data_IF_916961514216
#
_entry.id   IF_916961514216
#
_cell.length_a   1.000
_cell.length_b   1.000
_cell.length_c   1.000
_cell.angle_alpha   90.00
_cell.angle_beta   90.00
_cell.angle_gamma   90.00
#
_symmetry.space_group_name_H-M   'P 1'
#
loop_
_entity.id
_entity.type
_entity.pdbx_description
1 polymer ?
#
# COMPACT_ATOMS: atom_id res chain seq x y z
N UNK A 1 4.57 -47.07 -5.06
CA UNK A 1 4.91 -45.46 -4.75
C UNK A 1 4.40 -44.68 -5.69
N UNK A 2 3.68 -43.87 -5.19
CA UNK A 2 3.01 -42.84 -6.41
C UNK A 2 4.25 -42.03 -7.13
N UNK A 3 4.47 -41.53 -8.01
CA UNK A 3 5.60 -41.17 -8.09
C UNK A 3 5.01 -39.60 -8.56
N UNK A 4 5.26 -38.79 -8.01
CA UNK A 4 5.33 -36.94 -7.71
C UNK A 4 5.79 -36.96 -9.04
N UNK A 5 4.64 -36.66 -10.10
CA UNK A 5 5.29 -35.87 -11.25
C UNK A 5 4.93 -34.28 -10.91
N UNK A 6 6.06 -33.76 -11.15
CA UNK A 6 5.70 -32.48 -10.71
C UNK A 6 5.77 -31.35 -11.80
N UNK A 7 4.65 -30.80 -11.92
CA UNK A 7 4.48 -29.71 -12.93
C UNK A 7 5.10 -28.60 -13.34
N UNK A 8 6.33 -28.15 -13.94
CA UNK A 8 6.60 -26.95 -13.74
C UNK A 8 5.57 -25.63 -14.27
N UNK A 9 4.46 -25.77 -15.30
CA UNK A 9 3.46 -25.38 -15.61
C UNK A 9 2.36 -24.65 -14.38
N UNK A 10 2.09 -26.32 -13.61
CA UNK A 10 1.36 -25.94 -12.36
C UNK A 10 1.84 -25.10 -11.12
N UNK A 11 3.14 -25.11 -11.08
CA UNK A 11 4.21 -24.51 -10.06
C UNK A 11 4.28 -22.47 -10.47
N UNK A 12 4.63 -22.47 -11.80
CA UNK A 12 4.62 -21.26 -12.18
C UNK A 12 3.10 -20.20 -12.65
N UNK A 13 2.05 -21.52 -12.88
CA UNK A 13 0.80 -20.61 -12.63
C UNK A 13 0.32 -20.43 -10.98
N UNK A 14 0.52 -21.50 -10.12
CA UNK A 14 0.80 -21.45 -8.81
C UNK A 14 1.00 -19.90 -8.65
N UNK A 15 2.20 -19.95 -8.68
CA UNK A 15 2.88 -19.00 -8.39
C UNK A 15 2.74 -17.52 -9.08
N UNK A 16 2.19 -17.21 -9.80
CA UNK A 16 1.36 -15.63 -10.95
C UNK A 16 0.07 -15.75 -10.19
N UNK A 17 -0.86 -17.05 -9.85
CA UNK A 17 -2.03 -16.80 -8.90
C UNK A 17 -2.03 -16.59 -7.34
N UNK A 18 -0.93 -16.57 -7.30
CA UNK A 18 -0.47 -15.92 -5.78
C UNK A 18 0.19 -14.67 -5.80
N UNK A 19 0.44 -13.98 -6.62
CA UNK A 19 0.37 -12.99 -6.39
C UNK A 19 -0.12 -11.73 -6.16
N UNK A 20 0.11 -10.85 -4.98
CA UNK A 20 -0.87 -9.94 -4.99
C UNK A 20 -0.71 -9.29 -5.77
N UNK A 21 -2.19 -8.55 -6.25
CA UNK A 21 -2.52 -7.95 -7.45
C UNK A 21 -2.74 -6.11 -6.77
N UNK A 22 -1.36 -5.87 -7.15
CA UNK A 22 -1.19 -4.47 -6.72
C UNK A 22 -1.64 -3.67 -7.26
N UNK A 23 -2.49 -2.80 -7.09
CA UNK A 23 -3.21 -1.59 -7.51
C UNK A 23 -2.22 -0.81 -8.39
N UNK A 24 -2.46 -0.30 -9.87
CA UNK A 24 -1.58 0.88 -10.58
C UNK A 24 -1.50 1.88 -9.33
N UNK A 25 -0.44 2.53 -9.52
CA UNK A 25 0.03 3.70 -8.68
C UNK A 25 -0.16 3.07 -7.05
N UNK A 26 -0.01 2.18 -6.47
CA UNK A 26 -0.06 1.86 -4.95
C UNK A 26 1.29 2.09 -4.61
N UNK A 27 2.46 1.35 -5.35
CA UNK A 27 3.62 1.90 -4.79
C UNK A 27 4.28 3.29 -4.97
N UNK A 28 3.93 4.05 -6.19
CA UNK A 28 3.64 5.82 -6.03
C UNK A 28 3.05 6.13 -4.87
N UNK A 29 1.76 5.70 -4.59
CA UNK A 29 1.01 6.27 -3.43
C UNK A 29 1.81 6.12 -2.21
N UNK A 30 2.51 4.64 -1.74
CA UNK A 30 3.04 4.48 -0.56
C UNK A 30 4.30 5.29 -0.18
N UNK A 31 4.99 5.80 -1.65
CA UNK A 31 6.10 6.65 -1.76
C UNK A 31 5.88 8.11 -1.02
N UNK A 32 4.94 8.36 -2.07
CA UNK A 32 4.43 9.89 -1.55
C UNK A 32 3.93 10.21 -0.33
N UNK A 33 3.20 8.90 0.65
CA UNK A 33 2.68 8.75 1.52
C UNK A 33 4.00 8.60 3.07
N UNK A 34 5.09 7.95 2.63
CA UNK A 34 6.12 7.36 3.35
C UNK A 34 6.89 9.19 3.57
N UNK A 35 6.80 9.76 2.35
CA UNK A 35 8.03 11.70 2.28
C UNK A 35 6.78 12.21 2.98
N UNK A 36 5.62 11.92 3.04
CA UNK A 36 4.36 13.09 3.80
C UNK A 36 4.42 12.44 5.21
N UNK A 37 4.68 11.18 5.78
CA UNK A 37 4.72 11.00 7.03
C UNK A 37 6.03 11.63 8.02
N UNK A 38 7.07 11.98 7.17
CA UNK A 38 8.22 12.57 7.90
C UNK A 38 7.88 13.65 8.07
N UNK A 39 7.00 14.91 7.76
CA UNK A 39 6.34 16.16 7.95
C UNK A 39 5.45 15.80 9.16
N UNK A 40 4.79 15.44 8.72
CA UNK A 40 3.67 14.86 10.29
C UNK A 40 3.48 13.51 9.85
N UNK A 41 3.84 13.43 11.42
CA UNK A 41 3.83 12.24 11.67
C UNK A 41 2.55 11.53 11.81
N UNK A 42 1.58 10.15 11.23
CA UNK A 42 0.28 9.29 10.98
C UNK A 42 -0.23 9.08 12.26
N UNK A 43 1.21 8.54 13.54
CA UNK A 43 0.69 8.09 14.65
C UNK A 43 1.53 8.95 15.52
N UNK A 44 0.70 9.62 16.92
CA UNK A 44 1.13 10.03 18.15
C UNK A 44 0.58 9.82 18.95
N UNK A 45 1.92 9.42 20.01
CA UNK A 45 1.90 9.19 21.18
C UNK A 45 1.08 7.79 21.45
N UNK A 46 1.17 7.08 20.48
CA UNK A 46 1.01 5.64 19.94
C UNK A 46 -0.72 5.66 19.61
N UNK A 47 -0.97 7.20 19.37
CA UNK A 47 -2.38 7.15 18.68
C UNK A 47 -2.22 7.51 17.40
N UNK A 48 -3.54 7.25 15.91
CA UNK A 48 -3.38 7.25 14.87
C UNK A 48 -3.83 8.57 15.05
N UNK A 49 -3.19 9.84 14.20
CA UNK A 49 -4.05 10.63 13.70
C UNK A 49 -5.09 10.58 12.63
N UNK A 50 -6.34 10.68 12.83
CA UNK A 50 -7.15 10.23 11.57
C UNK A 50 -6.88 11.31 10.21
N UNK A 51 -7.03 12.52 10.71
CA UNK A 51 -6.72 13.80 10.34
C UNK A 51 -5.43 13.82 9.35
N UNK A 52 -3.89 13.44 10.15
CA UNK A 52 -2.93 13.47 9.27
C UNK A 52 -3.35 11.61 8.26
N UNK A 53 -3.58 10.94 8.68
CA UNK A 53 -3.85 9.83 7.98
C UNK A 53 -5.16 10.21 6.36
N UNK A 54 -5.99 11.13 6.38
CA UNK A 54 -6.93 11.63 5.79
C UNK A 54 -6.09 12.70 4.43
N UNK A 55 -5.27 13.05 5.11
CA UNK A 55 -4.32 14.87 4.59
C UNK A 55 -3.27 13.89 3.64
N UNK A 56 -2.82 12.69 3.70
CA UNK A 56 -2.17 12.26 3.34
C UNK A 56 -2.39 11.20 1.88
N UNK A 57 -3.47 10.81 2.25
CA UNK A 57 -4.26 9.95 1.50
C UNK A 57 -4.57 10.93 0.35
N UNK A 58 -5.63 12.07 0.54
CA UNK A 58 -5.66 12.68 0.04
C UNK A 58 -4.51 13.02 -1.18
N UNK A 59 -3.95 13.95 -1.10
CA UNK A 59 -2.50 14.05 -1.25
C UNK A 59 -1.67 13.08 -2.01
N UNK A 60 -1.45 11.72 -1.55
CA UNK A 60 -0.99 10.68 -2.48
C UNK A 60 -1.90 10.13 -3.67
N UNK A 61 -3.28 10.71 -3.23
CA UNK A 61 -3.97 10.19 -4.72
C UNK A 61 -4.41 11.11 -5.77
N UNK A 62 -3.70 12.49 -5.93
CA UNK A 62 -4.12 13.52 -6.35
C UNK A 62 -2.93 13.20 -7.22
N UNK A 63 -1.25 12.77 -6.62
CA UNK A 63 -0.29 12.47 -7.13
C UNK A 63 -0.62 11.17 -8.26
N UNK A 64 -1.58 10.07 -7.53
CA UNK A 64 -1.38 9.31 -8.22
C UNK A 64 -2.03 9.01 -9.53
N UNK A 65 -3.20 10.14 -9.47
CA UNK A 65 -4.24 10.42 -10.23
C UNK A 65 -3.52 10.94 -11.46
N UNK A 66 -2.69 11.90 -11.28
CA UNK A 66 -2.14 13.34 -12.33
C UNK A 66 -0.78 11.89 -13.15
N UNK A 67 -0.27 11.12 -12.03
CA UNK A 67 1.14 10.06 -12.41
C UNK A 67 0.54 8.93 -13.86
N UNK A 68 -0.72 8.25 -12.98
CA UNK A 68 -1.01 6.99 -13.71
C UNK A 68 -2.44 7.40 -14.30
N UNK A 69 -3.43 8.12 -14.60
CA UNK A 69 -4.52 8.60 -15.31
C UNK A 69 -5.48 7.82 -14.87
N UNK A 70 -5.54 7.40 -13.68
CA UNK A 70 -6.69 6.16 -13.25
C UNK A 70 -8.17 7.46 -12.51
N UNK A 71 -9.00 6.49 -12.56
CA UNK A 71 -9.89 7.38 -11.65
C UNK A 71 -9.49 7.90 -10.12
N UNK A 72 -10.59 8.79 -9.88
CA UNK A 72 -10.12 9.51 -8.57
C UNK A 72 -10.36 8.33 -7.50
N UNK A 73 -11.39 7.52 -7.59
CA UNK A 73 -11.49 6.27 -6.59
C UNK A 73 -11.03 5.69 -6.91
N UNK A 74 -10.33 4.91 -7.60
CA UNK A 74 -9.16 3.89 -8.26
C UNK A 74 -7.91 4.76 -7.04
N UNK A 75 -7.32 5.82 -7.48
CA UNK A 75 -6.28 6.93 -6.74
C UNK A 75 -6.62 6.85 -5.43
N UNK A 76 -7.87 7.25 -4.99
CA UNK A 76 -8.09 7.00 -3.66
C UNK A 76 -8.25 6.08 -2.72
N UNK A 77 -8.60 4.66 -3.67
CA UNK A 77 -8.57 3.09 -2.74
C UNK A 77 -7.09 2.75 -2.48
N UNK A 78 -6.32 3.04 -3.71
CA UNK A 78 -4.77 2.54 -3.54
C UNK A 78 -4.55 3.66 -2.55
N UNK A 79 -4.18 5.18 -2.37
CA UNK A 79 -4.06 6.52 -1.36
C UNK A 79 -4.24 5.53 -0.14
N UNK A 80 -5.51 4.99 0.45
CA UNK A 80 -5.78 4.86 1.76
C UNK A 80 -4.91 2.83 2.17
N UNK A 81 -5.13 2.65 1.15
CA UNK A 81 -4.63 1.18 1.58
C UNK A 81 -2.86 1.33 1.79
N UNK A 82 -2.55 2.19 1.26
CA UNK A 82 -1.00 2.52 1.44
C UNK A 82 -0.68 3.31 2.66
N UNK A 83 -1.28 4.70 2.84
CA UNK A 83 -1.52 5.21 4.48
C UNK A 83 -1.91 4.03 5.35
N UNK A 84 -2.72 3.42 5.47
CA UNK A 84 -3.14 2.17 6.25
C UNK A 84 -1.89 1.16 6.98
N UNK A 85 -1.04 0.86 5.81
CA UNK A 85 0.32 -0.17 5.50
C UNK A 85 1.42 0.45 6.58
N UNK A 86 1.60 2.29 6.22
CA UNK A 86 2.87 3.53 7.07
C UNK A 86 1.89 3.64 8.14
N UNK A 87 1.31 3.87 8.52
CA UNK A 87 0.58 3.54 9.93
C UNK A 87 0.71 2.81 10.85
N UNK A 88 0.53 1.51 10.44
CA UNK A 88 0.74 0.51 10.66
C UNK A 88 1.76 0.37 11.41
N UNK A 89 2.74 0.70 10.46
CA UNK A 89 4.22 -0.03 10.45
C UNK A 89 4.55 1.07 11.65
N UNK A 90 4.55 2.29 11.32
CA UNK A 90 4.68 3.42 11.99
C UNK A 90 4.40 3.08 14.01
N UNK A 91 3.25 2.54 13.85
CA UNK A 91 2.80 2.47 15.32
C UNK A 91 3.35 1.13 15.92
N UNK A 92 3.71 -0.13 15.28
CA UNK A 92 4.62 -1.08 15.64
C UNK A 92 5.82 -0.70 15.65
N UNK A 93 6.79 0.67 15.19
CA UNK A 93 7.87 1.07 14.90
C UNK A 93 8.15 1.76 16.40
N UNK A 94 7.12 2.54 16.77
CA UNK A 94 6.64 2.95 18.52
C UNK A 94 6.52 2.32 19.84
N UNK A 95 6.54 0.98 19.28
CA UNK A 95 5.99 0.38 20.92
C UNK A 95 6.95 -0.59 20.58
N UNK A 96 8.34 -0.32 20.19
CA UNK A 96 9.30 -1.30 20.61
C UNK A 96 10.23 -0.08 21.11
#
# INVERSE_FOLDING_TARGET
MPHRTVSWNRISRSLHDSRPAIPAGMLGARALVQLGARTRPLVVAGRYDRAAIMAAACKAASGIQERCGVSRAEAMSSALKATWQVAKAAHRAAAH
#
